data_IF_409663466967
#
_entry.id   IF_409663466967
#
_cell.length_a   1.000
_cell.length_b   1.000
_cell.length_c   1.000
_cell.angle_alpha   90.00
_cell.angle_beta   90.00
_cell.angle_gamma   90.00
#
_symmetry.space_group_name_H-M   'P 1'
#
loop_
_entity.id
_entity.type
_entity.pdbx_description
1 polymer ?
#
# COMPACT_ATOMS: atom_id res chain seq x y z
N UNK A 1 17.12 1.41 -8.03
CA UNK A 1 16.13 1.80 -7.23
C UNK A 1 14.91 1.03 -8.46
N UNK A 2 14.07 0.19 -7.97
CA UNK A 2 12.82 -0.62 -8.80
C UNK A 2 12.37 0.25 -9.42
N UNK A 3 11.92 -0.43 -10.88
CA UNK A 3 10.60 0.33 -11.69
C UNK A 3 9.33 -0.40 -11.15
N UNK A 4 9.44 -0.86 -9.97
CA UNK A 4 8.55 -1.55 -9.34
C UNK A 4 7.57 -0.95 -8.74
N UNK A 5 6.10 -1.75 -8.22
CA UNK A 5 5.08 -1.77 -7.45
C UNK A 5 5.32 -1.84 -5.76
N UNK A 6 5.71 -1.42 -4.89
CA UNK A 6 6.09 -1.89 -3.73
C UNK A 6 4.41 -2.15 -2.95
N UNK A 7 4.83 -3.39 -2.57
CA UNK A 7 3.65 -4.04 -2.08
C UNK A 7 3.76 -4.52 -0.94
N UNK A 8 3.51 -4.34 0.27
CA UNK A 8 3.53 -4.53 1.44
C UNK A 8 2.25 -6.05 1.66
N UNK A 9 3.30 -7.22 2.44
CA UNK A 9 2.51 -8.32 3.02
C UNK A 9 1.82 -7.90 4.20
N UNK A 10 0.10 -7.85 4.01
CA UNK A 10 -0.56 -7.86 5.20
C UNK A 10 -0.59 -9.05 6.27
N UNK A 11 0.26 -8.70 7.49
CA UNK A 11 0.38 -9.33 8.28
C UNK A 11 -0.69 -9.38 9.25
N UNK A 12 -1.83 -8.42 9.35
CA UNK A 12 -2.64 -8.63 10.36
C UNK A 12 -3.36 -9.75 10.88
N UNK A 13 -3.99 -9.78 11.62
CA UNK A 13 -4.64 -11.29 12.61
C UNK A 13 -6.18 -11.59 11.81
N UNK A 14 -6.27 -10.59 11.40
CA UNK A 14 -7.78 -10.63 10.36
C UNK A 14 -7.30 -11.42 9.05
N UNK A 15 -6.33 -11.14 8.64
CA UNK A 15 -5.65 -12.17 7.10
C UNK A 15 -5.02 -12.94 7.31
N UNK A 16 -4.26 -13.61 8.65
CA UNK A 16 -3.75 -14.27 9.07
C UNK A 16 -4.93 -15.70 9.68
N UNK A 17 -5.97 -15.05 10.32
CA UNK A 17 -7.27 -15.84 10.37
C UNK A 17 -8.13 -16.95 9.53
N UNK A 18 -8.19 -15.11 8.08
CA UNK A 18 -8.78 -15.93 7.12
C UNK A 18 -7.90 -17.21 6.15
N UNK A 19 -6.58 -16.74 5.75
CA UNK A 19 -5.81 -17.81 5.69
C UNK A 19 -5.66 -19.11 6.22
N UNK A 20 -5.78 -19.15 7.93
CA UNK A 20 -5.91 -20.49 8.49
C UNK A 20 -7.61 -21.56 7.64
N UNK A 21 -8.43 -20.39 8.04
CA UNK A 21 -9.80 -20.99 7.73
C UNK A 21 -9.57 -21.38 6.33
N UNK A 22 -9.02 -21.05 5.24
CA UNK A 22 -9.04 -21.09 3.82
C UNK A 22 -8.33 -22.89 3.55
N UNK A 23 -7.27 -22.68 4.40
CA UNK A 23 -6.21 -24.05 4.43
C UNK A 23 -7.02 -25.14 5.57
N UNK A 24 -8.00 -24.84 6.52
CA UNK A 24 -8.64 -25.81 7.02
C UNK A 24 -10.03 -26.52 6.24
N UNK A 25 -10.79 -25.13 5.62
CA UNK A 25 -11.44 -25.61 4.62
C UNK A 25 -11.14 -27.03 3.52
N UNK A 26 -9.49 -26.18 2.73
CA UNK A 26 -9.28 -27.08 1.61
C UNK A 26 -8.42 -28.35 2.53
N UNK A 27 -8.13 -28.21 3.48
CA UNK A 27 -7.69 -29.71 4.05
C UNK A 27 -8.57 -30.82 4.57
N UNK A 28 -10.01 -30.10 4.74
CA UNK A 28 -11.49 -30.99 5.22
C UNK A 28 -12.21 -31.23 3.64
N UNK A 29 -11.98 -30.63 2.93
CA UNK A 29 -12.05 -31.21 1.51
C UNK A 29 -13.27 -30.25 1.11
N UNK A 30 -13.66 -29.46 1.76
CA UNK A 30 -14.82 -28.38 1.52
C UNK A 30 -14.36 -27.15 0.54
N UNK A 31 -13.51 -27.58 -0.26
CA UNK A 31 -12.98 -26.25 -1.47
C UNK A 31 -12.64 -27.47 -2.43
N UNK A 32 -13.44 -27.13 -3.80
CA UNK A 32 -13.22 -28.17 -4.89
C UNK A 32 -11.86 -27.19 -5.20
N UNK A 33 -10.74 -28.13 -5.63
CA UNK A 33 -9.66 -27.25 -6.68
C UNK A 33 -9.85 -26.98 -7.86
N UNK A 34 -10.72 -27.41 -8.50
CA UNK A 34 -11.57 -27.13 -9.77
C UNK A 34 -11.59 -25.81 -10.18
N UNK A 35 -12.49 -24.87 -9.06
CA UNK A 35 -13.17 -23.62 -9.07
C UNK A 35 -11.81 -23.02 -9.18
N UNK A 36 -10.57 -22.86 -8.47
CA UNK A 36 -9.74 -22.13 -9.07
C UNK A 36 -9.45 -22.38 -9.95
N UNK A 37 -8.96 -23.48 -10.72
CA UNK A 37 -8.78 -23.53 -12.13
C UNK A 37 -9.92 -23.30 -13.00
N UNK A 38 -11.02 -23.24 -13.23
CA UNK A 38 -11.86 -22.66 -13.63
C UNK A 38 -11.75 -21.13 -13.35
N UNK A 39 -11.81 -20.79 -12.57
CA UNK A 39 -11.65 -18.97 -12.20
C UNK A 39 -10.02 -18.70 -12.92
N UNK A 40 -8.84 -19.13 -13.30
CA UNK A 40 -7.87 -19.29 -13.85
C UNK A 40 -8.19 -18.84 -15.48
N UNK A 41 -8.57 -19.92 -15.78
CA UNK A 41 -9.03 -20.36 -17.21
C UNK A 41 -10.32 -19.21 -17.82
N UNK A 42 -10.76 -18.90 -16.52
CA UNK A 42 -12.28 -17.19 -16.96
C UNK A 42 -11.36 -16.44 -17.06
N UNK A 43 -10.27 -16.31 -16.83
CA UNK A 43 -9.23 -14.56 -16.75
C UNK A 43 -8.64 -14.96 -18.00
N UNK A 44 -7.64 -16.26 -18.33
CA UNK A 44 -7.06 -16.46 -19.32
C UNK A 44 -7.94 -15.86 -20.20
N UNK A 45 -9.13 -16.31 -20.46
CA UNK A 45 -9.96 -16.28 -22.00
C UNK A 45 -10.35 -14.86 -21.95
N UNK A 46 -10.98 -14.05 -21.01
CA UNK A 46 -10.86 -13.13 -20.83
C UNK A 46 -9.69 -11.65 -21.37
N UNK A 47 -8.56 -11.94 -21.23
CA UNK A 47 -7.20 -11.50 -21.56
C UNK A 47 -6.95 -11.84 -22.78
N UNK A 48 -7.37 -13.43 -23.25
CA UNK A 48 -6.96 -13.60 -24.78
C UNK A 48 -7.85 -12.68 -25.93
N UNK A 49 -8.89 -12.63 -25.55
CA UNK A 49 -10.13 -12.00 -25.75
C UNK A 49 -9.61 -10.09 -26.65
N UNK A 50 -9.06 -9.64 -25.28
CA UNK A 50 -8.30 -8.33 -25.28
C UNK A 50 -7.84 -7.80 -26.83
N UNK A 51 -8.07 -6.40 -27.39
CA UNK A 51 -7.19 -6.41 -28.74
C UNK A 51 -6.17 -5.21 -28.25
N UNK A 52 -5.61 -4.90 -28.56
CA UNK A 52 -4.66 -4.26 -28.48
C UNK A 52 -5.12 -2.85 -29.77
N UNK A 53 -4.33 -1.98 -28.48
CA UNK A 53 -5.21 -0.39 -28.84
C UNK A 53 -3.82 0.59 -27.91
N UNK A 54 -4.01 1.88 -28.53
CA UNK A 54 -3.47 2.75 -27.70
C UNK A 54 -4.36 3.42 -27.38
N UNK A 55 -3.53 4.30 -25.84
CA UNK A 55 -4.54 4.52 -24.97
C UNK A 55 -3.97 5.93 -24.80
N UNK A 56 -5.31 6.70 -25.28
CA UNK A 56 -5.10 8.39 -24.82
C UNK A 56 -5.82 8.75 -23.27
N UNK A 57 -5.42 9.11 -22.64
CA UNK A 57 -5.68 9.81 -21.60
C UNK A 57 -5.98 11.55 -21.38
N UNK A 58 -7.20 12.03 -21.90
CA UNK A 58 -7.10 13.47 -21.75
C UNK A 58 -7.62 14.15 -20.94
N UNK A 59 -7.60 13.76 -20.17
CA UNK A 59 -7.00 13.88 -17.79
C UNK A 59 -6.15 13.76 -17.84
N UNK A 60 -4.79 13.74 -18.37
CA UNK A 60 -3.14 13.46 -17.78
C UNK A 60 -2.12 14.92 -17.68
N UNK A 61 -2.96 15.76 -18.10
CA UNK A 61 -2.40 17.04 -17.69
C UNK A 61 -2.97 17.80 -16.58
N UNK A 62 -4.12 17.51 -15.92
CA UNK A 62 -4.60 17.93 -14.75
C UNK A 62 -4.45 17.09 -12.97
N UNK A 63 -4.14 15.35 -13.75
CA UNK A 63 -3.58 15.01 -12.44
C UNK A 63 -2.36 15.11 -12.01
N UNK A 64 -2.34 15.11 -11.08
CA UNK A 64 -0.84 15.60 -10.10
C UNK A 64 -1.06 14.86 -8.80
N UNK A 65 0.09 14.61 -8.32
CA UNK A 65 0.89 13.57 -7.51
C UNK A 65 0.74 14.76 -6.38
N UNK A 66 0.39 14.30 -4.53
CA UNK A 66 1.20 15.06 -3.90
C UNK A 66 2.64 15.61 -3.88
N UNK A 67 3.39 16.57 -3.81
CA UNK A 67 4.55 17.43 -3.67
C UNK A 67 5.92 16.62 -2.63
N UNK A 68 5.09 16.04 -1.49
CA UNK A 68 5.64 15.45 -0.43
C UNK A 68 6.04 13.78 -0.89
N UNK A 69 5.60 13.20 -2.01
CA UNK A 69 5.94 12.31 -2.38
C UNK A 69 7.61 12.54 -2.72
N UNK A 70 8.43 11.10 -2.13
CA UNK A 70 9.40 10.75 -2.84
C UNK A 70 9.83 10.57 -4.24
N UNK A 71 10.56 10.55 -5.62
CA UNK A 71 10.83 10.58 -6.83
C UNK A 71 9.75 10.57 -7.62
N UNK A 72 8.89 11.77 -7.06
CA UNK A 72 7.19 11.84 -7.81
C UNK A 72 7.38 11.69 -9.89
N UNK A 73 8.72 11.85 -9.99
CA UNK A 73 8.80 12.01 -11.63
C UNK A 73 8.00 10.44 -11.66
N UNK A 74 8.89 9.50 -10.93
CA UNK A 74 8.88 7.58 -11.53
C UNK A 74 7.20 7.70 -10.96
N UNK A 75 7.04 8.29 -10.06
CA UNK A 75 5.19 7.42 -9.56
C UNK A 75 4.24 8.26 -10.48
N UNK A 76 4.87 9.23 -10.91
CA UNK A 76 4.05 9.93 -12.23
C UNK A 76 3.93 9.47 -13.31
N UNK A 77 4.94 8.11 -13.66
CA UNK A 77 4.87 7.84 -15.14
C UNK A 77 4.40 6.40 -14.53
N UNK A 78 4.09 5.56 -13.53
CA UNK A 78 3.37 4.49 -13.36
C UNK A 78 2.14 5.30 -12.66
N UNK A 79 1.54 6.18 -12.91
CA UNK A 79 0.34 6.59 -12.58
C UNK A 79 -0.30 6.36 -13.51
N UNK A 80 0.44 7.19 -14.60
CA UNK A 80 -0.71 7.24 -15.69
C UNK A 80 -0.25 6.13 -16.30
N UNK A 81 0.50 4.80 -16.02
CA UNK A 81 0.66 3.45 -16.92
C UNK A 81 -0.35 3.02 -16.43
N UNK A 82 -0.76 2.82 -14.98
CA UNK A 82 -1.71 1.82 -14.61
C UNK A 82 -3.40 2.67 -15.25
N UNK A 83 -3.29 3.94 -14.96
CA UNK A 83 -4.75 4.22 -15.46
C UNK A 83 -4.56 3.68 -16.88
N UNK A 84 -3.71 3.89 -17.96
CA UNK A 84 -4.25 3.40 -19.54
C UNK A 84 -4.10 1.87 -19.13
N UNK A 85 -3.86 0.86 -18.49
CA UNK A 85 -4.04 -0.49 -18.11
C UNK A 85 -5.18 -0.37 -18.00
N UNK A 86 -6.07 -0.14 -16.41
CA UNK A 86 -7.43 0.02 -16.42
C UNK A 86 -8.46 0.47 -17.17
N UNK A 87 -8.27 1.48 -18.37
CA UNK A 87 -8.96 1.93 -19.53
C UNK A 87 -8.94 0.78 -20.58
N UNK A 88 -7.28 -0.02 -20.59
CA UNK A 88 -7.21 -1.24 -21.71
C UNK A 88 -7.49 -2.49 -21.36
N UNK A 89 -8.22 -2.59 -19.92
CA UNK A 89 -8.85 -3.78 -19.46
C UNK A 89 -10.05 -3.72 -19.58
N UNK A 90 -10.41 -2.39 -19.67
CA UNK A 90 -12.08 -1.58 -20.07
C UNK A 90 -12.32 -1.35 -21.53
N UNK A 91 -11.52 -2.41 -22.35
CA UNK A 91 -11.28 -1.80 -23.42
C UNK A 91 -12.73 -1.73 -24.55
N UNK A 92 -14.30 -2.72 -23.50
CA UNK A 92 -15.15 -2.42 -24.37
C UNK A 92 -16.36 -1.53 -23.79
N UNK A 93 -16.23 -1.43 -22.99
CA UNK A 93 -16.65 -0.61 -22.34
C UNK A 93 -16.31 1.30 -22.97
N UNK A 94 -15.21 1.07 -23.38
CA UNK A 94 -14.91 2.46 -23.46
C UNK A 94 -14.72 3.00 -25.10
N UNK A 95 -14.87 4.50 -25.13
CA UNK A 95 -15.13 4.84 -26.41
C UNK A 95 -13.58 5.46 -27.13
N UNK A 96 -14.33 4.88 -28.86
CA UNK A 96 -12.55 5.11 -29.81
C UNK A 96 -12.50 6.22 -30.38
N UNK A 97 -11.44 6.88 -30.63
CA UNK A 97 -11.23 8.14 -31.14
C UNK A 97 -11.10 7.16 -32.91
N UNK A 98 -11.08 8.17 -34.11
CA UNK A 98 -11.82 8.03 -35.57
C UNK A 98 -10.13 7.60 -35.50
N UNK A 99 -9.03 7.76 -34.98
CA UNK A 99 -7.84 7.24 -34.79
C UNK A 99 -7.67 5.82 -34.29
N UNK A 100 -8.70 5.25 -33.89
CA UNK A 100 -8.57 3.57 -33.27
C UNK A 100 -8.12 3.48 -31.93
N UNK A 101 -7.89 4.04 -31.04
CA UNK A 101 -7.67 4.76 -29.47
C UNK A 101 -8.53 4.30 -28.62
N UNK A 102 -8.28 3.89 -27.58
CA UNK A 102 -9.10 4.02 -26.41
C UNK A 102 -9.31 5.47 -25.34
N UNK A 103 -10.11 6.10 -25.36
CA UNK A 103 -10.21 7.19 -24.78
C UNK A 103 -10.73 6.78 -23.21
N UNK A 104 -9.60 7.28 -22.45
CA UNK A 104 -9.66 6.82 -21.22
C UNK A 104 -11.01 7.75 -20.34
N UNK A 105 -11.86 6.98 -19.42
CA UNK A 105 -12.89 7.50 -19.11
C UNK A 105 -12.52 7.91 -17.50
N UNK A 106 -13.10 8.76 -16.66
CA UNK A 106 -13.28 9.48 -15.16
C UNK A 106 -12.88 8.10 -14.51
N UNK A 107 -14.06 7.01 -14.77
CA UNK A 107 -13.83 5.71 -13.58
C UNK A 107 -12.59 4.88 -13.84
N UNK A 108 -11.89 5.22 -14.77
CA UNK A 108 -10.86 4.44 -14.96
C UNK A 108 -9.61 4.76 -14.03
N UNK A 109 -9.66 6.38 -14.48
CA UNK A 109 -8.31 7.00 -13.44
C UNK A 109 -9.45 6.64 -11.57
N UNK A 110 -10.32 6.93 -11.15
CA UNK A 110 -11.07 6.34 -10.10
C UNK A 110 -10.27 4.77 -9.61
N UNK A 111 -10.64 4.05 -10.48
CA UNK A 111 -9.87 2.62 -10.48
C UNK A 111 -8.93 2.80 -9.94
N UNK A 112 -7.97 3.30 -11.22
CA UNK A 112 -6.78 3.16 -10.92
C UNK A 112 -5.83 3.98 -9.59
N UNK A 113 -6.53 5.28 -9.07
CA UNK A 113 -5.84 5.60 -8.07
C UNK A 113 -6.31 4.74 -6.69
N UNK A 114 -7.96 4.25 -6.71
CA UNK A 114 -7.66 2.76 -5.49
C UNK A 114 -6.74 1.92 -5.17
N UNK A 115 -6.40 0.96 -6.74
CA UNK A 115 -5.89 0.02 -6.56
C UNK A 115 -4.06 0.56 -6.42
N UNK A 116 -3.23 1.83 -6.83
CA UNK A 116 -2.36 2.02 -6.32
C UNK A 116 -2.31 3.12 -5.41
N UNK A 117 -3.12 3.27 -4.32
CA UNK A 117 -3.25 4.33 -3.46
C UNK A 117 -2.10 3.44 -2.26
N UNK A 118 -2.44 2.21 -1.96
CA UNK A 118 -1.85 2.02 -1.10
C UNK A 118 -0.03 1.53 -1.27
N UNK A 119 0.18 1.87 -3.09
CA UNK A 119 1.31 1.68 -3.08
C UNK A 119 2.02 3.60 -3.60
N UNK A 120 1.06 4.48 -3.61
CA UNK A 120 1.64 5.75 -3.13
C UNK A 120 2.11 5.82 -1.92
N UNK A 121 1.30 5.29 -1.05
CA UNK A 121 1.74 5.26 0.75
C UNK A 121 2.94 4.92 1.00
N UNK A 122 3.12 3.73 0.60
CA UNK A 122 4.49 2.89 0.71
C UNK A 122 5.60 4.18 0.00
N UNK A 123 5.52 4.80 -0.67
CA UNK A 123 5.98 5.60 -1.00
C UNK A 123 7.00 7.16 -0.82
N UNK A 124 5.56 7.09 0.21
CA UNK A 124 5.45 8.61 0.63
C UNK A 124 6.21 8.56 1.95
N UNK A 125 5.86 7.47 2.53
CA UNK A 125 5.81 6.64 4.14
C UNK A 125 7.74 7.03 3.96
N UNK A 126 8.27 6.83 4.69
CA UNK A 126 9.86 6.89 5.01
C UNK A 126 10.05 5.31 6.11
N UNK A 127 8.99 4.57 6.28
CA UNK A 127 8.97 3.19 7.04
C UNK A 127 8.28 2.73 6.08
N UNK A 128 9.02 1.55 5.83
CA UNK A 128 8.58 0.25 5.13
C UNK A 128 7.63 -0.59 5.58
N UNK A 129 6.64 -0.96 4.55
CA UNK A 129 5.20 -1.45 5.21
C UNK A 129 5.38 -2.33 6.97
N UNK A 130 6.62 -3.15 6.55
CA UNK A 130 6.80 -4.13 7.87
C UNK A 130 7.13 -3.62 9.04
N UNK A 131 7.74 -2.46 8.58
CA UNK A 131 8.28 -1.23 10.11
C UNK A 131 7.93 -0.29 10.64
N UNK A 132 6.64 -0.10 9.19
CA UNK A 132 5.18 0.87 9.67
C UNK A 132 4.42 0.18 10.86
N UNK A 133 3.96 -1.11 10.31
CA UNK A 133 2.81 -1.98 11.11
C UNK A 133 3.58 -1.88 12.57
N UNK A 134 5.23 -2.39 12.72
CA UNK A 134 5.43 -2.35 13.67
C UNK A 134 5.29 -1.37 14.75
N UNK A 135 5.64 -0.05 13.74
CA UNK A 135 5.57 1.52 14.52
C UNK A 135 4.19 1.74 15.15
N UNK A 136 3.13 1.15 14.44
CA UNK A 136 1.64 1.09 14.77
C UNK A 136 1.58 0.82 15.92
N UNK A 137 1.66 -0.71 15.77
CA UNK A 137 1.88 -1.19 17.54
C UNK A 137 2.61 -0.74 18.62
N UNK A 138 4.08 -0.46 18.59
CA UNK A 138 4.38 -0.07 19.46
C UNK A 138 4.17 1.44 20.06
N UNK A 139 3.42 2.16 19.29
CA UNK A 139 2.72 3.55 19.41
C UNK A 139 1.83 2.69 20.33
N UNK A 140 0.51 1.93 20.05
CA UNK A 140 -0.45 1.14 21.05
C UNK A 140 0.13 0.75 21.97
N UNK A 141 1.06 -0.03 22.18
CA UNK A 141 1.69 -0.34 23.32
C UNK A 141 1.99 1.00 24.32
N UNK A 142 2.97 1.94 24.04
CA UNK A 142 3.51 2.82 24.85
C UNK A 142 2.27 3.97 24.91
N UNK A 143 1.07 3.95 24.61
CA UNK A 143 -0.04 4.89 24.73
C UNK A 143 0.67 6.47 24.90
N UNK A 144 1.63 7.31 25.46
CA UNK A 144 2.04 8.32 25.68
C UNK A 144 3.76 8.27 25.45
N UNK A 145 3.98 9.97 24.77
CA UNK A 145 5.46 10.15 24.90
C UNK A 145 6.24 9.96 26.06
N UNK A 146 5.59 9.96 27.05
CA UNK A 146 7.12 9.77 28.17
C UNK A 146 6.74 8.62 28.49
N UNK A 147 6.59 8.02 28.15
CA UNK A 147 6.25 6.17 28.64
C UNK A 147 7.62 5.53 28.02
N UNK A 148 8.98 5.17 28.97
CA UNK A 148 9.94 4.22 28.43
C UNK A 148 9.16 2.72 27.98
N UNK A 149 9.92 2.11 27.12
CA UNK A 149 10.01 0.54 26.97
C UNK A 149 10.91 0.18 27.09
N UNK A 150 11.03 -1.38 27.20
CA UNK A 150 12.28 -2.29 27.05
C UNK A 150 12.34 -3.15 26.15
N UNK A 151 13.14 -3.94 25.27
CA UNK A 151 13.23 -4.24 23.69
C UNK A 151 12.42 -6.00 24.63
N UNK A 152 12.64 -6.25 25.88
CA UNK A 152 11.80 -7.57 26.37
C UNK A 152 10.70 -7.70 26.43
N UNK A 153 9.77 -6.36 26.63
CA UNK A 153 8.41 -6.27 26.84
C UNK A 153 7.92 -6.32 25.32
N UNK A 154 8.03 -5.22 24.30
CA UNK A 154 7.91 -5.21 22.83
C UNK A 154 8.10 -6.59 22.61
N UNK A 155 8.57 -7.42 22.69
CA UNK A 155 8.98 -8.58 22.03
C UNK A 155 8.20 -9.35 22.44
N UNK A 156 7.96 -9.91 23.74
CA UNK A 156 6.79 -10.52 24.65
C UNK A 156 5.08 -10.49 23.57
N UNK A 157 4.90 -9.17 24.20
CA UNK A 157 3.43 -8.18 24.00
C UNK A 157 3.43 -8.98 22.01
N UNK A 158 4.44 -8.14 21.55
CA UNK A 158 4.17 -8.21 20.18
C UNK A 158 4.76 -9.70 19.74
N UNK A 159 5.22 -10.43 20.23
CA UNK A 159 5.20 -11.78 19.67
C UNK A 159 6.19 -11.79 18.63
N UNK A 160 7.56 -11.40 18.69
CA UNK A 160 8.10 -10.94 17.78
C UNK A 160 9.63 -11.61 17.69
N UNK A 161 10.29 -12.00 16.90
CA UNK A 161 12.08 -12.71 17.02
C UNK A 161 12.60 -11.50 17.41
N UNK A 162 13.67 -12.12 18.30
CA UNK A 162 14.95 -11.43 19.12
C UNK A 162 15.71 -10.08 17.33
N UNK A 163 15.67 -10.94 16.79
CA UNK A 163 16.67 -10.77 15.95
C UNK A 163 15.73 -9.50 14.94
N UNK A 164 14.59 -9.98 14.75
CA UNK A 164 13.60 -8.88 13.63
C UNK A 164 13.27 -7.44 14.81
N UNK A 165 13.18 -7.82 15.77
CA UNK A 165 12.80 -6.85 16.82
C UNK A 165 14.32 -6.07 17.09
N UNK A 166 15.20 -6.44 17.10
CA UNK A 166 16.30 -5.72 16.61
C UNK A 166 16.60 -4.71 15.61
N UNK A 167 16.48 -5.74 14.49
CA UNK A 167 16.40 -4.67 13.09
C UNK A 167 15.42 -3.35 13.13
N UNK A 168 14.09 -3.88 13.52
CA UNK A 168 13.22 -2.32 13.64
C UNK A 168 13.66 -1.31 14.90
N UNK A 169 14.21 -1.64 15.56
CA UNK A 169 14.61 -0.82 16.81
C UNK A 169 15.93 -0.02 16.12
N UNK A 170 16.54 -0.66 15.26
CA UNK A 170 17.94 -0.23 14.93
C UNK A 170 17.82 1.05 13.70
N UNK A 171 16.71 0.67 12.74
CA UNK A 171 16.37 1.41 11.48
C UNK A 171 15.41 2.87 12.59
N UNK A 172 14.62 2.36 13.41
CA UNK A 172 13.38 3.28 14.42
C UNK A 172 14.61 4.53 14.70
N UNK A 173 15.54 3.84 15.46
CA UNK A 173 17.28 4.68 15.99
C UNK A 173 17.49 5.72 14.61
N UNK A 174 18.16 4.90 13.61
CA UNK A 174 18.73 5.60 12.41
C UNK A 174 17.76 6.80 11.74
N UNK A 175 16.53 6.69 11.94
CA UNK A 175 15.32 7.50 11.33
C UNK A 175 14.84 8.71 12.49
N UNK A 176 15.55 8.55 13.39
CA UNK A 176 15.39 9.25 14.88
C UNK A 176 13.67 9.01 15.04
N UNK A 177 12.71 8.42 15.11
CA UNK A 177 11.59 7.82 15.60
C UNK A 177 11.80 7.69 16.76
N UNK A 178 12.73 7.05 17.24
CA UNK A 178 12.84 6.34 18.83
C UNK A 178 14.49 7.02 18.96
N UNK A 179 14.23 7.16 20.75
CA UNK A 179 15.47 7.16 21.15
C UNK A 179 15.70 6.21 21.86
N UNK A 180 16.81 6.18 22.99
CA UNK A 180 17.33 5.78 24.07
C UNK A 180 17.40 6.84 25.67
N UNK A 181 16.47 6.50 26.23
CA UNK A 181 16.26 7.36 27.54
C UNK A 181 16.87 7.61 28.65
N UNK A 182 17.82 5.91 28.60
CA UNK A 182 18.70 5.50 29.50
C UNK A 182 18.98 3.67 29.44
N UNK A 183 19.13 3.31 30.83
CA UNK A 183 19.59 2.24 30.89
C UNK A 183 20.94 1.95 30.85
N UNK A 184 21.26 0.28 31.40
CA UNK A 184 22.34 -0.38 31.41
C UNK A 184 22.67 -1.47 31.08
N UNK A 185 23.76 -1.95 30.27
CA UNK A 185 24.00 -3.36 29.85
C UNK A 185 23.32 -4.24 30.38
N UNK A 186 23.30 -4.56 32.16
CA UNK A 186 22.96 -5.48 32.97
C UNK A 186 21.53 -5.58 33.04
N UNK A 187 20.97 -4.22 33.29
CA UNK A 187 19.50 -4.06 33.61
C UNK A 187 18.79 -3.79 32.02
N UNK A 188 19.40 -3.38 30.76
CA UNK A 188 18.34 -3.30 29.71
C UNK A 188 18.15 -1.72 29.45
N UNK A 189 18.38 -1.72 28.06
CA UNK A 189 18.09 -0.16 27.86
C UNK A 189 17.09 0.09 27.34
N UNK A 190 16.57 1.39 28.00
CA UNK A 190 15.30 1.72 27.73
C UNK A 190 15.08 2.57 26.26
N UNK A 191 14.09 2.77 25.62
CA UNK A 191 14.12 3.16 24.64
C UNK A 191 12.45 4.30 24.88
N UNK A 192 12.40 5.23 24.24
CA UNK A 192 11.40 6.16 24.11
C UNK A 192 11.08 6.56 22.42
N UNK A 193 9.52 6.86 22.31
CA UNK A 193 9.34 7.41 21.36
C UNK A 193 9.37 9.09 20.97
N UNK A 194 10.30 9.52 19.91
CA UNK A 194 10.71 11.08 19.97
C UNK A 194 9.63 11.64 19.12
N UNK A 195 9.37 10.95 17.92
CA UNK A 195 8.47 11.21 16.85
C UNK A 195 7.47 10.53 16.54
N UNK A 196 5.94 11.29 17.22
CA UNK A 196 4.93 10.90 17.13
C UNK A 196 3.96 10.67 15.50
N UNK A 197 3.99 10.11 14.65
CA UNK A 197 3.89 10.87 13.49
C UNK A 197 2.36 10.51 13.20
N UNK A 198 1.56 11.20 12.22
CA UNK A 198 0.46 10.56 12.38
C UNK A 198 -0.13 10.40 11.02
N UNK A 199 0.05 8.62 10.35
CA UNK A 199 0.09 7.91 9.38
C UNK A 199 -1.30 7.86 8.48
N UNK A 200 -2.11 8.37 9.70
CA UNK A 200 -3.45 8.20 9.27
C UNK A 200 -4.08 9.50 8.74
N UNK A 201 -3.69 10.61 9.55
CA UNK A 201 -4.26 11.91 8.51
C UNK A 201 -3.05 11.81 7.34
N UNK A 202 -1.73 11.50 7.24
CA UNK A 202 -1.06 11.37 5.87
C UNK A 202 -1.97 10.73 5.06
N UNK A 203 -2.28 9.81 4.98
CA UNK A 203 -3.35 9.21 4.01
C UNK A 203 -4.44 9.70 4.02
N UNK A 204 -5.31 10.68 5.04
CA UNK A 204 -6.23 11.32 4.94
C UNK A 204 -5.56 12.23 3.83
N UNK A 205 -4.88 13.35 4.35
CA UNK A 205 -4.87 14.18 2.90
C UNK A 205 -4.24 13.88 1.86
N UNK A 206 -3.45 12.58 1.62
CA UNK A 206 -3.17 12.20 -0.35
C UNK A 206 -4.35 11.84 -0.50
N UNK A 207 -5.47 10.88 0.42
CA UNK A 207 -6.74 10.71 -0.61
C UNK A 207 -7.46 11.74 -1.14
N UNK A 208 -7.41 12.27 0.01
CA UNK A 208 -9.00 13.87 -0.02
C UNK A 208 -8.17 14.65 -1.40
N UNK A 209 -6.90 14.51 -1.45
CA UNK A 209 -5.92 15.73 -2.18
C UNK A 209 -6.08 14.74 -3.66
N UNK A 210 -6.01 13.53 -3.85
CA UNK A 210 -6.33 12.74 -5.26
C UNK A 210 -8.33 12.65 -5.72
N UNK A 211 -8.72 12.86 -4.66
CA UNK A 211 -10.07 12.45 -4.55
C UNK A 211 -11.17 13.79 -5.50
N UNK A 212 -10.53 14.73 -4.82
CA UNK A 212 -11.02 15.90 -5.01
C UNK A 212 -10.69 16.63 -6.61
N UNK A 213 -9.28 15.77 -7.06
CA UNK A 213 -8.67 16.25 -8.56
C UNK A 213 -9.87 15.63 -9.02
N UNK A 214 -10.19 14.59 -8.95
CA UNK A 214 -10.88 13.26 -9.73
C UNK A 214 -12.13 14.40 -9.57
N UNK A 215 -12.96 14.62 -8.69
CA UNK A 215 -14.50 15.11 -8.39
C UNK A 215 -14.16 16.25 -9.30
N UNK A 216 -12.97 17.15 -9.37
CA UNK A 216 -13.00 18.34 -10.30
C UNK A 216 -13.17 18.62 -11.88
N UNK A 217 -12.60 17.03 -12.19
CA UNK A 217 -13.12 16.19 -13.53
C UNK A 217 -14.21 15.89 -13.89
N UNK A 218 -15.09 15.57 -12.94
CA UNK A 218 -16.25 15.00 -13.14
C UNK A 218 -17.15 16.51 -13.53
N UNK A 219 -17.17 17.45 -12.92
CA UNK A 219 -17.90 18.69 -12.56
C UNK A 219 -17.34 20.09 -14.13
N UNK A 220 -15.87 19.28 -14.67
CA UNK A 220 -15.24 20.27 -15.88
C UNK A 220 -15.38 19.14 -16.77
N UNK A 221 -15.74 18.19 -17.42
CA UNK A 221 -15.40 17.15 -17.96
C UNK A 221 -14.75 17.31 -19.33
#
# INVERSE_FOLDING_TARGET
MSRSFLIAVDESKEQTARIIEYQNKRNAGEIDPNESQKAIGFIQSIVRNLKVYEVINPYATQLHLPEKVHKIRRLNEMYQAVIKQVTFLNQYQRKLTNNNQLITEIEDIEQATEVLFESIILKVDELDGSLRQFFERLKKYVKNENQDFLQREIRQELNISKTQLQRYINTLLELEYIKQSGGYNNKGIKYKITYWDNHQKLRAEIKDFLMNQIQSLKINP
#
